data_IF_438484355918
#
_entry.id   IF_438484355918
#
_cell.length_a   1.000
_cell.length_b   1.000
_cell.length_c   1.000
_cell.angle_alpha   90.00
_cell.angle_beta   90.00
_cell.angle_gamma   90.00
#
_symmetry.space_group_name_H-M   'P 1'
#
loop_
_entity.id
_entity.type
_entity.pdbx_description
1 polymer ?
#
# COMPACT_ATOMS: atom_id res chain seq x y z
N UNK A 1 -51.55 14.49 -59.22
CA UNK A 1 -51.55 13.10 -58.38
C UNK A 1 -49.67 13.04 -57.89
N UNK A 2 -49.16 13.67 -57.56
CA UNK A 2 -47.89 13.49 -56.69
C UNK A 2 -46.99 14.65 -56.14
N UNK A 3 -47.86 14.84 -54.79
CA UNK A 3 -47.32 16.20 -54.11
C UNK A 3 -47.90 15.99 -52.41
N UNK A 4 -48.07 14.24 -51.97
CA UNK A 4 -48.58 14.43 -50.86
C UNK A 4 -47.49 13.28 -50.42
N UNK A 5 -46.79 12.98 -50.74
CA UNK A 5 -45.49 11.44 -50.13
C UNK A 5 -44.25 12.20 -49.59
N UNK A 6 -44.11 13.61 -49.25
CA UNK A 6 -42.96 14.12 -48.95
C UNK A 6 -42.90 14.36 -47.52
N UNK A 7 -44.00 15.18 -46.43
CA UNK A 7 -44.27 15.52 -45.38
C UNK A 7 -44.01 14.53 -44.12
N UNK A 8 -44.41 12.92 -44.33
CA UNK A 8 -44.15 12.04 -43.48
C UNK A 8 -42.76 11.62 -43.12
N UNK A 9 -42.29 11.63 -43.84
CA UNK A 9 -40.03 11.54 -43.57
C UNK A 9 -39.68 12.07 -42.58
N UNK A 10 -40.71 13.08 -42.42
CA UNK A 10 -38.93 14.26 -41.58
C UNK A 10 -39.60 14.08 -40.22
N UNK A 11 -40.75 13.24 -39.20
CA UNK A 11 -40.90 13.21 -37.86
C UNK A 11 -40.33 11.87 -37.56
N UNK A 12 -39.68 11.08 -38.34
CA UNK A 12 -38.83 9.76 -38.05
C UNK A 12 -37.74 9.93 -37.10
N UNK A 13 -36.56 10.91 -37.73
CA UNK A 13 -35.63 11.44 -37.22
C UNK A 13 -35.20 12.51 -36.08
N UNK A 14 -36.13 12.62 -35.65
CA UNK A 14 -36.10 13.74 -34.64
C UNK A 14 -36.27 12.71 -32.94
N UNK A 15 -36.59 11.46 -33.19
CA UNK A 15 -36.84 10.78 -31.79
C UNK A 15 -35.75 9.73 -31.33
N UNK A 16 -34.28 9.99 -32.16
CA UNK A 16 -33.23 8.48 -31.83
C UNK A 16 -32.27 9.33 -31.67
N UNK A 17 -32.17 10.79 -31.09
CA UNK A 17 -30.92 11.72 -29.94
C UNK A 17 -31.45 11.63 -28.74
N UNK A 18 -31.77 11.21 -28.75
CA UNK A 18 -32.86 12.09 -26.54
C UNK A 18 -32.43 10.22 -25.79
N UNK A 19 -31.68 9.51 -25.99
CA UNK A 19 -30.71 8.68 -25.20
C UNK A 19 -29.40 8.20 -25.33
N UNK A 20 -28.99 9.84 -25.06
CA UNK A 20 -27.33 9.60 -25.27
C UNK A 20 -27.66 9.38 -23.50
N UNK A 21 -28.08 8.60 -22.34
CA UNK A 21 -27.72 8.42 -21.53
C UNK A 21 -26.10 9.14 -20.96
N UNK A 22 -25.81 9.54 -20.10
CA UNK A 22 -24.80 9.34 -19.53
C UNK A 22 -24.25 8.67 -19.12
N UNK A 23 -23.71 7.45 -19.62
CA UNK A 23 -22.93 6.64 -18.94
C UNK A 23 -22.05 6.98 -17.97
N UNK A 24 -22.62 7.46 -17.01
CA UNK A 24 -21.67 8.08 -15.79
C UNK A 24 -20.76 6.89 -15.41
N UNK A 25 -19.70 6.71 -15.65
CA UNK A 25 -18.50 5.46 -14.90
C UNK A 25 -19.28 5.19 -13.66
N UNK A 26 -19.63 3.79 -14.09
CA UNK A 26 -19.91 3.85 -12.38
C UNK A 26 -18.86 3.52 -11.27
N UNK A 27 -19.01 4.55 -10.24
CA UNK A 27 -17.92 4.40 -9.40
C UNK A 27 -17.60 3.51 -8.93
N UNK A 28 -16.27 3.33 -8.05
CA UNK A 28 -15.41 2.36 -7.50
C UNK A 28 -16.42 1.68 -6.13
N UNK A 29 -16.57 2.58 -5.76
CA UNK A 29 -17.80 1.97 -4.13
C UNK A 29 -19.24 1.86 -4.61
N UNK A 30 -19.86 2.32 -5.78
CA UNK A 30 -21.23 1.64 -6.34
C UNK A 30 -21.00 0.52 -6.50
N UNK A 31 -19.81 0.32 -7.45
CA UNK A 31 -19.29 -1.36 -8.30
C UNK A 31 -19.20 -2.30 -6.72
N UNK A 32 -18.61 -2.11 -5.90
CA UNK A 32 -18.13 -2.74 -4.91
C UNK A 32 -19.04 -3.13 -4.11
N UNK A 33 -20.24 -2.14 -3.90
CA UNK A 33 -21.40 -2.76 -3.02
C UNK A 33 -22.86 -3.75 -3.48
N UNK A 34 -22.25 -3.06 -5.00
CA UNK A 34 -23.25 -4.37 -6.12
C UNK A 34 -22.65 -5.39 -5.90
N UNK A 35 -21.26 -5.60 -6.09
CA UNK A 35 -21.19 -6.89 -6.28
C UNK A 35 -20.68 -7.85 -5.06
N UNK A 36 -20.97 -6.84 -3.71
CA UNK A 36 -20.91 -7.38 -2.69
C UNK A 36 -19.47 -8.22 -1.98
N UNK A 37 -18.48 -7.61 -2.99
CA UNK A 37 -17.00 -7.80 -2.32
C UNK A 37 -16.08 -7.15 -2.75
N UNK A 38 -15.31 -6.77 -2.23
CA UNK A 38 -13.71 -5.89 -2.50
C UNK A 38 -12.59 -6.89 -2.16
N UNK A 39 -12.30 -6.21 -2.92
CA UNK A 39 -10.22 -7.38 -3.68
C UNK A 39 -9.10 -6.49 -2.93
N UNK A 40 -8.92 -6.92 -1.77
CA UNK A 40 -7.65 -6.03 -1.14
C UNK A 40 -6.51 -6.53 -1.45
N UNK A 41 -5.41 -5.73 -2.38
CA UNK A 41 -3.77 -6.16 -2.01
C UNK A 41 -3.34 -5.55 -0.81
N UNK A 42 -2.28 -6.67 -0.37
CA UNK A 42 -1.76 -7.09 1.38
C UNK A 42 -0.79 -7.52 0.61
N UNK A 43 0.25 -7.18 1.87
CA UNK A 43 1.54 -8.15 1.64
C UNK A 43 1.67 -9.31 2.41
N UNK A 44 2.25 -10.57 1.44
CA UNK A 44 2.50 -11.63 2.57
C UNK A 44 3.68 -11.94 3.38
N UNK A 45 4.88 -10.72 2.93
CA UNK A 45 6.18 -11.40 3.28
C UNK A 45 6.81 -10.00 4.10
N UNK A 46 5.51 -9.39 4.61
CA UNK A 46 6.53 -8.25 5.00
C UNK A 46 5.65 -7.96 6.87
N UNK A 47 5.84 -8.91 7.91
CA UNK A 47 5.53 -8.80 9.28
C UNK A 47 6.28 -7.41 9.99
N UNK A 48 5.57 -7.26 10.70
CA UNK A 48 4.24 -7.64 11.22
C UNK A 48 2.54 -6.99 10.58
N UNK A 49 3.20 -6.11 9.08
CA UNK A 49 2.12 -5.44 8.57
C UNK A 49 1.29 -6.93 7.97
N UNK A 50 1.51 -7.94 7.03
CA UNK A 50 1.19 -8.72 6.65
C UNK A 50 2.35 -10.07 6.19
N UNK A 51 1.91 -10.94 6.90
CA UNK A 51 2.51 -12.10 6.73
C UNK A 51 1.53 -13.59 6.41
N UNK A 52 2.00 -14.79 5.90
CA UNK A 52 1.07 -16.13 5.89
C UNK A 52 1.96 -16.70 6.62
N UNK A 53 1.18 -17.08 7.52
CA UNK A 53 1.60 -18.22 8.43
C UNK A 53 1.92 -19.75 8.36
N UNK A 54 2.73 -20.98 8.93
CA UNK A 54 2.81 -22.30 8.43
C UNK A 54 1.26 -22.95 8.58
N UNK A 55 0.08 -22.46 8.80
CA UNK A 55 -1.06 -22.92 8.39
C UNK A 55 -1.78 -22.29 7.22
N UNK A 56 -1.14 -21.20 6.42
CA UNK A 56 -1.59 -20.91 5.51
C UNK A 56 -2.22 -19.33 5.36
N UNK A 57 -2.16 -19.10 6.22
CA UNK A 57 -3.68 -17.80 7.08
C UNK A 57 -2.87 -16.72 6.82
N UNK A 58 -3.26 -15.62 6.14
CA UNK A 58 -2.82 -14.08 6.10
C UNK A 58 -3.03 -13.60 7.85
N UNK A 59 -2.10 -12.86 7.61
CA UNK A 59 -2.39 -12.02 9.56
C UNK A 59 -1.39 -10.99 9.10
N UNK A 60 -1.70 -9.62 10.10
CA UNK A 60 -0.72 -9.04 10.36
C UNK A 60 -1.59 -7.51 10.23
N UNK A 61 -1.08 -6.73 10.63
CA UNK A 61 -1.72 -5.14 10.71
C UNK A 61 -2.82 -4.86 9.59
N UNK A 62 -1.76 -4.56 8.13
CA UNK A 62 -2.98 -4.95 6.89
C UNK A 62 -4.01 -5.26 6.72
N UNK A 63 -3.94 -6.71 7.38
CA UNK A 63 -4.85 -8.09 7.17
C UNK A 63 -6.07 -7.27 8.15
N UNK A 64 -5.58 -6.91 9.33
CA UNK A 64 -6.83 -6.55 10.25
C UNK A 64 -7.63 -5.09 9.65
N UNK A 65 -6.85 -4.38 9.21
CA UNK A 65 -7.59 -3.07 8.46
C UNK A 65 -7.87 -3.68 7.26
N UNK A 66 -7.65 -4.13 6.55
CA UNK A 66 -9.03 -5.03 5.20
C UNK A 66 -9.96 -5.54 5.76
N UNK A 67 -9.89 -6.16 7.04
CA UNK A 67 -11.36 -6.70 7.47
C UNK A 67 -11.94 -5.95 7.74
N UNK A 68 -11.70 -4.76 8.53
CA UNK A 68 -12.10 -3.43 9.12
C UNK A 68 -13.26 -3.10 7.95
N UNK A 69 -12.47 -2.58 7.17
CA UNK A 69 -13.04 -1.49 5.68
C UNK A 69 -14.05 -2.30 4.84
N UNK A 70 -13.94 -4.11 4.92
CA UNK A 70 -14.43 -5.05 4.16
C UNK A 70 -16.11 -5.13 5.51
N UNK A 71 -15.46 -4.88 6.36
CA UNK A 71 -16.92 -5.07 7.89
C UNK A 71 -17.65 -4.06 7.82
N UNK A 72 -17.06 -2.63 7.73
CA UNK A 72 -17.55 -1.40 7.55
C UNK A 72 -18.83 -1.15 6.31
N UNK A 73 -17.98 -1.65 5.55
CA UNK A 73 -18.54 -1.68 3.47
C UNK A 73 -19.82 -2.90 3.88
N UNK A 74 -19.81 -4.01 4.54
CA UNK A 74 -20.77 -5.16 4.64
C UNK A 74 -20.64 -5.59 3.22
N UNK A 75 -19.34 -5.64 2.80
CA UNK A 75 -18.97 -6.73 1.98
C UNK A 75 -18.45 -7.62 1.93
N UNK A 76 -17.87 -8.96 1.44
CA UNK A 76 -16.83 -10.11 1.28
C UNK A 76 -15.91 -9.22 1.47
N UNK A 77 -14.69 -9.93 2.24
CA UNK A 77 -13.30 -9.39 1.69
C UNK A 77 -12.58 -10.54 1.28
N UNK A 78 -12.26 -10.07 -0.07
CA UNK A 78 -11.36 -11.44 -1.16
C UNK A 78 -9.76 -10.24 -0.93
N UNK A 79 -8.74 -11.08 -0.07
CA UNK A 79 -7.16 -10.73 -0.15
C UNK A 79 -6.36 -11.36 -1.54
N UNK A 80 -5.77 -10.22 -2.16
CA UNK A 80 -5.04 -10.54 -3.19
C UNK A 80 -3.41 -10.42 -3.10
N UNK A 81 -2.53 -11.39 -3.16
CA UNK A 81 -1.37 -11.36 -2.22
C UNK A 81 -0.19 -10.11 -3.48
N UNK A 82 0.28 -9.01 -2.78
CA UNK A 82 0.93 -8.47 -3.77
C UNK A 82 2.51 -8.45 -3.51
N UNK A 83 3.36 -8.03 -3.92
CA UNK A 83 4.50 -7.68 -3.53
C UNK A 83 4.99 -6.43 -4.05
N UNK A 84 6.40 -5.59 -2.90
CA UNK A 84 6.50 -4.23 -3.00
C UNK A 84 6.28 -3.64 -4.62
N UNK A 85 6.89 -3.88 -5.74
CA UNK A 85 6.87 -3.74 -7.08
C UNK A 85 5.31 -3.84 -7.73
N UNK A 86 4.81 -4.30 -7.12
CA UNK A 86 3.27 -4.57 -8.00
C UNK A 86 2.13 -3.87 -7.09
N UNK A 87 2.40 -2.97 -6.29
CA UNK A 87 1.13 -2.48 -5.47
C UNK A 87 0.65 -1.44 -6.04
N UNK A 88 1.30 -0.48 -7.05
CA UNK A 88 0.61 0.69 -7.64
C UNK A 88 -0.60 -0.27 -8.95
N UNK A 89 0.25 -1.38 -9.58
CA UNK A 89 0.32 -1.43 -10.77
C UNK A 89 -1.11 -2.34 -10.66
N UNK A 90 -1.48 -3.00 -9.38
CA UNK A 90 -2.65 -4.01 -9.08
C UNK A 90 -3.86 -3.04 -9.20
N UNK A 91 -3.68 -2.06 -8.52
CA UNK A 91 -4.87 -0.74 -8.95
C UNK A 91 -5.05 0.08 -9.94
N UNK A 92 -3.79 0.29 -10.81
CA UNK A 92 -4.04 0.70 -12.09
C UNK A 92 -4.48 -0.81 -13.43
N UNK A 93 -4.58 -1.57 -12.87
CA UNK A 93 -5.15 -2.75 -14.24
C UNK A 93 -6.60 -3.10 -13.14
N UNK A 94 -6.77 -2.91 -12.21
CA UNK A 94 -7.89 -3.63 -11.79
C UNK A 94 -8.12 -5.00 -11.33
N UNK A 95 -6.44 -5.37 -10.91
CA UNK A 95 -6.49 -6.38 -10.16
C UNK A 95 -6.85 -6.66 -8.76
N UNK A 96 -7.06 -5.29 -8.20
CA UNK A 96 -7.15 -4.82 -7.07
C UNK A 96 -8.47 -3.54 -6.83
N UNK A 97 -9.01 -3.73 -5.78
CA UNK A 97 -9.91 -2.13 -5.64
C UNK A 97 -9.18 -1.49 -4.91
N UNK A 98 -8.38 -2.37 -3.65
CA UNK A 98 -7.54 -1.17 -3.17
C UNK A 98 -6.45 -2.18 -2.77
N UNK A 99 -5.50 -1.35 -2.08
CA UNK A 99 -4.14 -1.40 -1.85
C UNK A 99 -3.65 -0.87 -0.40
N UNK A 100 -3.55 -2.22 0.45
CA UNK A 100 -3.48 -2.26 2.01
C UNK A 100 -2.23 -3.26 2.24
N UNK A 101 -1.33 -2.19 1.90
CA UNK A 101 0.26 -2.98 1.94
C UNK A 101 1.25 -2.09 2.62
N UNK A 102 0.91 -1.54 3.91
CA UNK A 102 2.29 -0.83 3.93
C UNK A 102 2.80 0.32 3.02
N UNK A 103 1.77 1.05 2.26
CA UNK A 103 2.07 1.74 1.34
C UNK A 103 2.02 3.43 1.73
N UNK A 104 3.48 3.69 1.69
CA UNK A 104 3.49 5.16 1.69
C UNK A 104 2.74 6.14 0.34
N UNK A 105 3.03 7.49 0.89
CA UNK A 105 2.79 8.45 -0.11
C UNK A 105 4.35 8.80 -0.98
N UNK A 106 3.98 9.05 -2.15
CA UNK A 106 5.02 10.11 -3.13
C UNK A 106 4.65 10.51 -3.91
N UNK A 107 5.07 11.85 -4.54
CA UNK A 107 4.61 12.35 -5.90
C UNK A 107 4.71 11.81 -6.81
N UNK A 108 5.33 10.69 -7.62
CA UNK A 108 5.30 9.48 -8.27
C UNK A 108 4.18 8.73 -8.08
N UNK A 109 3.97 8.65 -7.24
CA UNK A 109 2.68 7.52 -6.89
C UNK A 109 1.54 8.27 -7.18
N UNK A 110 1.38 9.50 -6.42
CA UNK A 110 0.30 10.67 -6.03
C UNK A 110 -0.33 11.14 -7.51
N UNK A 111 0.54 11.12 -8.78
CA UNK A 111 0.22 11.03 -10.37
C UNK A 111 -0.83 10.03 -10.52
N UNK A 112 -0.80 9.22 -10.15
CA UNK A 112 -1.53 7.61 -10.93
C UNK A 112 -2.45 6.67 -9.85
N UNK A 113 -2.27 7.33 -8.25
CA UNK A 113 -2.85 6.62 -7.52
C UNK A 113 -3.49 7.55 -6.71
N UNK A 114 -4.92 7.38 -6.31
CA UNK A 114 -5.52 8.66 -4.71
C UNK A 114 -5.30 7.68 -3.69
N UNK A 115 -5.55 8.23 -2.77
CA UNK A 115 -4.98 7.72 -1.17
C UNK A 115 -6.08 8.20 -0.04
N UNK A 116 -5.89 7.47 1.05
CA UNK A 116 -7.21 7.69 2.21
C UNK A 116 -6.09 8.22 2.94
N UNK A 117 -6.71 9.03 3.60
CA UNK A 117 -6.04 9.33 5.30
C UNK A 117 -5.16 8.04 6.01
N UNK A 118 -3.96 8.98 6.39
CA UNK A 118 -2.96 7.79 7.31
C UNK A 118 -4.12 6.86 7.97
N UNK A 119 -3.24 5.31 8.21
CA UNK A 119 -4.61 4.33 9.21
C UNK A 119 -2.81 3.65 9.96
N UNK A 120 -1.82 3.58 9.83
CA UNK A 120 -0.86 3.30 10.59
C UNK A 120 0.34 4.11 10.89
N UNK A 121 1.16 4.13 11.67
CA UNK A 121 2.21 4.59 11.55
C UNK A 121 3.59 3.50 10.99
N UNK A 122 4.44 4.50 10.29
CA UNK A 122 5.51 3.88 9.52
C UNK A 122 7.11 4.59 9.66
N UNK A 123 7.97 4.20 10.15
CA UNK A 123 9.42 4.60 9.74
C UNK A 123 10.35 3.44 8.85
N UNK A 124 10.71 4.26 8.50
CA UNK A 124 12.04 3.37 7.38
C UNK A 124 13.18 3.96 7.83
N UNK A 125 13.79 2.80 7.63
CA UNK A 125 16.18 2.96 7.63
C UNK A 125 16.59 1.95 7.04
N UNK A 126 17.83 2.25 7.44
CA UNK A 126 18.79 1.55 7.44
C UNK A 126 19.71 0.84 8.60
N UNK A 127 19.23 -0.89 8.52
CA UNK A 127 20.09 -2.06 9.05
C UNK A 127 21.07 -2.63 8.93
N UNK A 128 22.00 -2.61 9.42
CA UNK A 128 23.25 -3.43 8.93
C UNK A 128 24.15 -4.07 10.65
N UNK A 129 24.87 -4.64 10.04
CA UNK A 129 25.88 -5.73 11.27
C UNK A 129 26.53 -4.34 12.53
N UNK A 130 26.65 -5.08 13.54
CA UNK A 130 27.21 -3.85 14.66
C UNK A 130 28.33 -3.29 14.03
N UNK A 131 29.03 -3.89 13.61
CA UNK A 131 30.81 -3.71 13.17
C UNK A 131 30.41 -2.47 11.89
N UNK A 132 29.50 -2.09 11.57
CA UNK A 132 29.40 -1.10 10.56
C UNK A 132 29.47 0.33 11.42
N UNK A 133 29.76 1.04 10.45
CA UNK A 133 29.46 2.80 11.78
C UNK A 133 28.71 3.39 10.21
N UNK A 134 27.65 3.82 10.21
CA UNK A 134 27.07 4.54 9.20
C UNK A 134 25.68 5.27 10.36
N UNK A 135 25.87 6.69 10.23
CA UNK A 135 24.99 7.67 11.25
C UNK A 135 24.63 8.79 10.39
N UNK A 136 24.76 8.71 9.28
CA UNK A 136 24.08 9.57 8.03
C UNK A 136 24.58 9.43 6.66
N UNK A 137 23.63 9.44 5.75
CA UNK A 137 23.42 9.36 4.32
C UNK A 137 24.92 9.34 3.49
N UNK A 138 25.98 10.13 3.90
CA UNK A 138 27.25 10.32 3.35
C UNK A 138 28.47 9.22 4.13
N UNK A 139 27.89 8.48 4.98
CA UNK A 139 28.73 7.49 5.23
C UNK A 139 28.39 5.85 4.60
N UNK A 140 27.03 6.28 4.00
CA UNK A 140 26.46 5.27 3.15
C UNK A 140 27.59 4.75 1.91
N UNK A 141 28.08 5.87 1.42
CA UNK A 141 28.77 5.61 0.26
C UNK A 141 29.66 4.57 0.10
N UNK A 142 29.51 3.49 -1.18
CA UNK A 142 30.38 2.49 -1.25
C UNK A 142 29.58 1.43 -0.21
N UNK A 143 28.86 1.64 0.51
CA UNK A 143 27.94 0.16 0.94
C UNK A 143 26.94 -0.66 0.17
N UNK A 144 26.90 -1.72 0.63
CA UNK A 144 26.11 -2.40 -0.25
C UNK A 144 24.83 -2.39 0.66
N UNK A 145 23.65 -2.16 0.25
CA UNK A 145 22.61 -2.19 0.72
C UNK A 145 21.47 -2.83 -0.30
N UNK A 146 20.80 -4.04 0.72
CA UNK A 146 19.72 -4.66 0.08
C UNK A 146 18.50 -3.55 0.31
N UNK A 147 17.76 -3.20 -0.98
CA UNK A 147 16.16 -3.25 -0.92
C UNK A 147 15.39 -4.14 -1.54
N UNK A 148 13.96 -4.20 -0.82
CA UNK A 148 13.01 -4.10 -2.27
C UNK A 148 12.60 -3.26 -3.02
N UNK A 149 12.80 -3.36 -4.39
CA UNK A 149 12.39 -2.72 -5.26
C UNK A 149 11.10 -1.98 -4.96
N UNK A 150 10.96 -0.58 -5.71
CA UNK A 150 10.04 0.03 -5.50
C UNK A 150 9.50 0.72 -4.33
N UNK A 151 10.54 -0.06 -3.08
CA UNK A 151 9.67 0.40 -1.94
C UNK A 151 9.86 1.67 -1.49
N UNK A 152 9.38 2.82 -0.61
CA UNK A 152 10.06 3.42 -0.41
C UNK A 152 11.66 3.94 0.39
N UNK A 153 11.99 3.04 1.06
CA UNK A 153 13.10 2.26 1.11
C UNK A 153 14.35 2.72 -0.29
N UNK A 154 13.89 2.21 -1.61
CA UNK A 154 14.77 1.80 -2.48
C UNK A 154 14.53 3.89 -2.72
N UNK A 155 13.56 4.26 -3.38
CA UNK A 155 13.44 5.89 -3.58
C UNK A 155 14.44 6.49 -2.80
N UNK A 156 14.05 6.63 -1.34
CA UNK A 156 14.42 7.65 -0.27
C UNK A 156 16.47 7.27 -0.31
N UNK A 157 16.71 5.51 -0.43
CA UNK A 157 17.97 5.63 -0.81
C UNK A 157 18.86 6.32 -1.90
N UNK A 158 18.39 5.92 -3.50
CA UNK A 158 18.69 6.28 -4.39
C UNK A 158 18.45 8.21 -4.53
N UNK A 159 17.76 8.87 -3.56
CA UNK A 159 17.60 9.85 -3.66
C UNK A 159 18.47 10.70 -2.65
N UNK A 160 18.76 10.03 -1.12
CA UNK A 160 19.22 10.75 -0.35
C UNK A 160 20.88 10.37 -0.35
N UNK A 161 21.41 8.92 -0.65
CA UNK A 161 22.85 7.94 -0.74
C UNK A 161 22.80 7.86 -2.07
N UNK A 162 23.43 8.95 -2.81
CA UNK A 162 23.19 7.87 -4.04
C UNK A 162 24.71 7.53 -4.43
N UNK A 163 25.47 7.72 -3.23
CA UNK A 163 26.84 7.08 -3.08
C UNK A 163 26.71 5.83 -2.35
N UNK A 164 26.05 4.90 -2.14
CA UNK A 164 25.38 3.61 -1.73
C UNK A 164 25.44 2.85 -3.07
N UNK A 165 25.83 1.16 -2.89
CA UNK A 165 25.42 0.36 -3.60
C UNK A 165 24.23 -0.34 -3.22
N UNK A 166 23.18 0.17 -4.27
CA UNK A 166 21.73 -0.58 -4.01
C UNK A 166 21.40 -1.75 -4.71
N UNK A 167 21.63 -3.05 -3.77
CA UNK A 167 20.97 -3.99 -4.53
C UNK A 167 19.29 -4.40 -4.59
N UNK A 168 18.73 -4.18 -5.57
CA UNK A 168 17.47 -4.31 -5.28
C UNK A 168 16.77 -6.09 -5.63
N UNK A 169 16.03 -6.46 -4.95
CA UNK A 169 15.24 -7.58 -4.78
C UNK A 169 13.69 -7.48 -5.04
N UNK A 170 13.42 -8.43 -5.61
CA UNK A 170 11.68 -8.37 -5.78
C UNK A 170 10.56 -8.81 -5.10
N UNK A 171 11.28 -8.95 -3.42
CA UNK A 171 10.37 -8.98 -2.40
C UNK A 171 11.18 -8.31 -1.06
N UNK A 172 10.40 -8.92 -0.01
CA UNK A 172 11.33 -8.45 1.28
C UNK A 172 11.90 -9.71 1.70
N UNK A 173 11.47 -10.91 1.14
CA UNK A 173 12.04 -12.29 2.01
C UNK A 173 13.19 -12.29 1.00
N UNK A 174 13.48 -12.08 -0.32
CA UNK A 174 14.40 -11.96 -0.90
C UNK A 174 15.57 -10.82 -0.29
N UNK A 175 15.15 -9.72 0.06
CA UNK A 175 16.22 -8.61 0.89
C UNK A 175 16.91 -9.15 2.30
N UNK A 176 15.96 -9.43 2.74
CA UNK A 176 16.44 -9.69 4.57
C UNK A 176 17.26 -11.26 4.20
N UNK A 177 16.93 -11.93 3.45
CA UNK A 177 18.14 -13.17 2.76
C UNK A 177 19.15 -12.75 2.49
N UNK A 178 19.42 -11.60 1.69
CA UNK A 178 20.19 -10.88 1.18
C UNK A 178 21.39 -10.79 2.01
N UNK A 179 20.76 -9.78 3.51
CA UNK A 179 21.56 -9.14 4.50
C UNK A 179 21.95 -10.48 5.10
N UNK A 180 20.92 -11.78 5.78
CA UNK A 180 21.19 -12.68 6.48
C UNK A 180 22.51 -13.64 5.70
N UNK A 181 22.65 -13.63 4.62
CA UNK A 181 23.60 -14.73 3.89
C UNK A 181 24.98 -13.95 3.71
N UNK A 182 24.86 -12.27 3.83
CA UNK A 182 26.46 -11.67 3.63
C UNK A 182 26.44 -10.91 2.03
N UNK A 183 25.32 -11.48 1.53
CA UNK A 183 25.22 -10.76 -0.10
C UNK A 183 25.44 -9.06 0.45
N UNK A 184 24.61 -8.52 1.45
CA UNK A 184 24.51 -7.23 1.35
C UNK A 184 25.19 -6.92 3.06
N UNK A 185 26.30 -5.54 3.16
CA UNK A 185 26.45 -4.97 4.39
C UNK A 185 25.12 -4.71 5.26
N UNK A 186 24.28 -4.28 4.64
CA UNK A 186 22.83 -3.37 5.02
C UNK A 186 21.73 -4.01 4.43
N UNK A 187 20.57 -3.69 5.10
CA UNK A 187 19.32 -3.64 4.16
C UNK A 187 18.36 -2.44 4.74
N UNK A 188 17.90 -2.06 3.87
CA UNK A 188 16.83 -1.07 4.69
C UNK A 188 15.26 -1.63 4.65
N UNK A 189 14.34 -1.32 5.35
CA UNK A 189 13.24 -1.55 5.84
C UNK A 189 12.39 -0.99 6.56
N UNK A 190 11.17 -0.99 7.24
CA UNK A 190 10.42 -0.73 8.42
C UNK A 190 11.18 -1.08 9.32
N UNK A 191 11.18 -0.19 10.30
CA UNK A 191 11.37 -0.44 11.49
C UNK A 191 10.95 -1.81 12.40
N UNK A 192 9.57 -1.29 12.02
CA UNK A 192 8.77 -2.44 12.89
C UNK A 192 9.63 -4.15 12.20
N UNK A 193 9.57 -4.10 11.08
CA UNK A 193 10.07 -5.46 9.85
C UNK A 193 11.08 -6.40 10.91
N UNK A 194 11.93 -4.51 11.28
CA UNK A 194 13.53 -5.09 11.73
C UNK A 194 13.23 -5.82 12.81
N UNK A 195 12.26 -5.27 14.08
CA UNK A 195 12.33 -6.00 15.22
C UNK A 195 11.73 -7.33 15.03
N UNK A 196 11.06 -7.52 14.20
CA UNK A 196 10.07 -9.01 13.85
C UNK A 196 11.29 -9.91 13.61
N UNK A 197 11.83 -9.45 12.75
CA UNK A 197 13.51 -10.46 12.34
C UNK A 197 14.46 -10.78 14.04
N UNK A 198 14.45 -9.38 14.34
CA UNK A 198 15.14 -9.77 15.51
C UNK A 198 14.64 -10.78 16.87
N UNK A 199 13.40 -10.35 16.83
CA UNK A 199 12.18 -11.33 17.95
C UNK A 199 12.13 -12.68 17.60
N UNK A 200 12.39 -13.03 16.00
CA UNK A 200 12.21 -14.63 15.46
C UNK A 200 13.29 -14.83 15.42
N UNK A 201 14.48 -14.50 15.38
CA UNK A 201 16.04 -14.80 15.84
C UNK A 201 16.95 -13.25 16.45
N UNK A 202 17.00 -13.91 17.88
CA UNK A 202 17.49 -13.00 18.56
C UNK A 202 19.54 -13.05 18.51
N UNK A 203 19.78 -14.18 17.43
CA UNK A 203 21.37 -14.19 16.78
C UNK A 203 21.72 -12.93 16.12
N UNK A 204 20.54 -12.91 15.29
CA UNK A 204 20.98 -11.72 14.02
C UNK A 204 21.62 -10.27 14.84
N UNK A 205 22.81 -10.54 14.29
CA UNK A 205 23.61 -8.81 14.27
C UNK A 205 23.57 -7.83 13.62
N UNK A 206 22.01 -7.09 14.40
CA UNK A 206 22.09 -5.88 13.19
C UNK A 206 21.72 -4.35 14.44
N UNK A 207 21.85 -3.53 14.32
CA UNK A 207 21.60 -2.31 14.38
C UNK A 207 21.06 -1.56 13.70
N UNK A 208 19.91 -0.22 13.85
CA UNK A 208 19.32 0.97 12.93
C UNK A 208 20.95 1.65 13.02
N UNK A 209 20.96 1.85 11.67
CA UNK A 209 22.44 3.26 11.11
C UNK A 209 21.73 4.30 10.62
N UNK A 210 20.96 4.35 10.11
CA UNK A 210 19.99 5.66 9.05
C UNK A 210 18.57 5.58 9.56
N UNK A 211 18.20 6.47 9.96
CA UNK A 211 16.60 6.99 9.30
C UNK A 211 16.42 7.41 8.38
N UNK A 212 15.39 6.52 7.52
CA UNK A 212 15.05 7.22 5.94
C UNK A 212 14.30 8.44 6.11
N UNK A 213 12.78 7.87 6.58
CA UNK A 213 11.48 8.80 6.91
C UNK A 213 10.33 8.22 7.89
N UNK A 214 9.89 9.15 8.01
CA UNK A 214 8.64 8.79 8.54
C UNK A 214 7.68 8.84 7.84
N UNK A 215 7.36 7.61 7.41
CA UNK A 215 6.23 7.18 6.14
C UNK A 215 5.21 6.88 6.70
N UNK A 216 4.09 7.31 7.34
CA UNK A 216 2.50 6.61 7.60
C UNK A 216 1.96 5.79 6.17
N UNK A 217 1.20 4.92 6.40
CA UNK A 217 0.59 3.78 5.98
C UNK A 217 -0.31 4.72 5.69
N UNK A 218 -0.91 4.49 4.10
CA UNK A 218 -2.32 5.09 3.57
C UNK A 218 -2.62 3.85 2.82
N UNK A 219 -4.39 3.95 2.43
CA UNK A 219 -5.15 3.12 0.96
C UNK A 219 -4.82 3.19 0.08
N UNK A 220 -3.93 2.69 -0.86
CA UNK A 220 -4.24 3.49 -2.04
C UNK A 220 -5.68 2.62 -3.00
N UNK A 221 -5.77 3.70 -3.89
CA UNK A 221 -7.52 3.86 -4.30
C UNK A 221 -6.64 4.09 -5.76
N UNK A 222 -7.75 3.55 -6.95
CA UNK A 222 -7.54 3.73 -8.40
C UNK A 222 -7.45 5.29 -8.69
N UNK A 223 -7.04 6.04 -9.39
CA UNK A 223 -7.39 6.91 -9.79
C UNK A 223 -8.43 7.63 -9.72
N UNK A 224 -9.00 8.97 -9.50
CA UNK A 224 -10.08 8.91 -10.04
C UNK A 224 -11.66 8.80 -9.24
N UNK A 225 -11.62 8.21 -7.89
CA UNK A 225 -12.34 7.64 -7.63
C UNK A 225 -12.78 8.64 -5.76
N UNK A 226 -13.04 9.56 -5.64
CA UNK A 226 -13.12 10.65 -4.75
C UNK A 226 -13.87 10.46 -3.38
N UNK A 227 -15.67 9.41 -4.09
CA UNK A 227 -16.51 8.58 -3.33
C UNK A 227 -15.94 7.51 -2.64
N UNK A 228 -14.77 6.34 -2.84
CA UNK A 228 -14.25 5.56 -2.65
C UNK A 228 -13.84 6.58 -1.47
N UNK A 229 -12.59 7.13 -1.98
CA UNK A 229 -11.74 7.79 -0.77
C UNK A 229 -12.57 8.51 0.50
N UNK A 230 -13.35 9.24 0.22
CA UNK A 230 -14.08 9.57 1.23
C UNK A 230 -15.06 8.41 1.78
N UNK A 231 -15.49 7.36 1.80
CA UNK A 231 -15.81 6.75 2.59
C UNK A 231 -14.54 5.81 3.37
N UNK A 232 -13.68 6.07 2.56
CA UNK A 232 -12.63 5.21 3.41
C UNK A 232 -11.66 5.96 4.63
N UNK A 233 -11.90 7.08 4.07
CA UNK A 233 -11.55 8.51 5.29
C UNK A 233 -12.61 8.30 6.36
N UNK A 234 -13.89 8.23 5.99
CA UNK A 234 -14.70 8.35 7.23
C UNK A 234 -14.92 6.57 8.33
N UNK A 235 -14.52 5.94 7.73
CA UNK A 235 -14.13 4.54 7.85
C UNK A 235 -12.80 4.57 9.15
N UNK A 236 -11.83 5.67 8.34
CA UNK A 236 -10.57 5.56 9.28
C UNK A 236 -10.48 6.38 10.39
N UNK A 237 -11.22 7.56 10.08
CA UNK A 237 -11.64 8.52 11.22
C UNK A 237 -12.72 7.91 12.23
N UNK A 238 -13.72 7.04 12.31
CA UNK A 238 -14.42 6.39 13.15
C UNK A 238 -13.69 5.41 14.24
N UNK A 239 -12.21 4.95 13.07
CA UNK A 239 -11.64 3.45 14.02
C UNK A 239 -10.23 4.30 14.80
N UNK A 240 -9.98 5.43 14.07
CA UNK A 240 -9.27 6.38 15.38
C UNK A 240 -9.85 6.58 16.50
N UNK A 241 -11.23 7.31 16.59
CA UNK A 241 -12.13 7.84 17.63
C UNK A 241 -12.68 6.65 18.27
N UNK A 242 -12.88 5.39 17.89
CA UNK A 242 -13.29 4.66 18.70
C UNK A 242 -11.70 3.62 19.39
N UNK A 243 -10.43 4.05 19.21
CA UNK A 243 -9.40 3.24 18.89
C UNK A 243 -9.23 2.33 18.66
N UNK A 244 -9.79 1.95 17.53
CA UNK A 244 -9.75 0.34 17.48
C UNK A 244 -8.77 0.51 16.46
N UNK A 245 -7.97 1.52 16.23
CA UNK A 245 -6.50 1.98 14.73
C UNK A 245 -5.35 1.51 16.44
N UNK A 246 -5.78 2.14 17.68
CA UNK A 246 -4.68 1.97 18.63
C UNK A 246 -4.55 0.63 19.00
N UNK A 247 -5.81 0.11 19.07
CA UNK A 247 -5.59 -1.88 19.54
C UNK A 247 -5.22 -2.11 18.79
N UNK A 248 -5.49 -2.02 17.22
CA UNK A 248 -4.35 -2.78 16.05
C UNK A 248 -2.85 -2.62 15.87
N UNK A 249 -2.47 -0.93 16.46
CA UNK A 249 -1.08 -0.95 16.74
C UNK A 249 -0.60 -1.36 17.16
N UNK A 250 -1.42 -1.29 18.94
CA UNK A 250 -0.73 -2.58 20.17
C UNK A 250 -0.45 -4.05 19.89
N UNK A 251 -1.59 -4.24 19.35
CA UNK A 251 -1.66 -6.00 19.02
C UNK A 251 -0.21 -6.10 17.92
N UNK A 252 0.08 -5.13 16.93
CA UNK A 252 1.45 -5.17 15.75
C UNK A 252 2.48 -4.89 16.12
N UNK A 253 2.60 -3.71 16.05
CA UNK A 253 3.83 -2.61 16.87
C UNK A 253 3.54 -2.75 18.45
N UNK A 254 3.04 -3.29 19.20
CA UNK A 254 3.70 -3.68 20.17
C UNK A 254 3.20 -1.74 21.06
N UNK A 255 2.92 -0.45 20.64
CA UNK A 255 2.62 0.73 20.72
C UNK A 255 1.14 1.38 20.60
N UNK A 256 0.46 2.15 20.58
CA UNK A 256 -0.66 2.76 20.27
C UNK A 256 -0.09 3.78 18.90
N UNK A 257 -0.92 3.96 18.18
CA UNK A 257 -0.31 4.19 16.61
C UNK A 257 -0.23 6.19 16.66
N UNK A 258 -0.64 6.55 17.83
CA UNK A 258 0.04 8.65 17.65
C UNK A 258 -0.69 9.31 17.19
N UNK A 259 -0.15 10.08 16.68
CA UNK A 259 -1.13 11.40 16.01
C UNK A 259 -0.56 10.68 14.52
N UNK A 260 -1.66 10.54 13.73
CA UNK A 260 -1.48 9.80 12.38
C UNK A 260 -2.30 11.09 11.39
N UNK A 261 -1.58 12.11 10.42
CA UNK A 261 -1.61 12.83 9.59
C UNK A 261 -3.09 12.34 8.59
N UNK A 262 -4.10 13.44 8.42
CA UNK A 262 -5.20 13.18 7.87
C UNK A 262 -5.08 13.61 6.01
#
# INVERSE_FOLDING_TARGET
MKRRSLLLSLIAVSIAAAVSGNAMAEDALSTILARKVIRVAVPTDYPPYGSVGTDMTPRGYDIDMATLVAKKLGVKLELIPVTGPNRVAYLQTKKSDLTISSLGKTPEREKVIDYSIAYAPFFDAVFGKQEIIAKNYNELTGKVIAVTRGSMQDEELSRLAPGAVIKRFEDNNGTVSAFLAGQAQMFATGTAVAATIKTKDPSVSMDLKVILSNAPCYIGVQKGEPQLVAKLNEIIREAKSSGAIDEMSKKWLGAPAGSLPE
#
